data_IF_424400615479
#
_entry.id   IF_424400615479
#
_cell.length_a   1.000
_cell.length_b   1.000
_cell.length_c   1.000
_cell.angle_alpha   90.00
_cell.angle_beta   90.00
_cell.angle_gamma   90.00
#
_symmetry.space_group_name_H-M   'P 1'
#
loop_
_entity.id
_entity.type
_entity.pdbx_description
1 polymer ?
#
# COMPACT_ATOMS: atom_id res chain seq x y z
N UNK A 1 -4.33 -52.17 37.60
CA UNK A 1 -5.63 -51.09 37.57
C UNK A 1 -5.08 -49.84 37.56
N UNK A 2 -3.97 -49.91 38.66
CA UNK A 2 -3.62 -48.19 39.17
C UNK A 2 -2.62 -47.57 38.10
N UNK A 3 -1.89 -48.18 37.18
CA UNK A 3 -0.84 -48.10 36.35
C UNK A 3 -1.50 -47.01 34.88
N UNK A 4 -2.93 -47.84 34.74
CA UNK A 4 -3.59 -47.15 33.75
C UNK A 4 -4.54 -46.00 34.23
N UNK A 5 -4.74 -45.93 36.06
CA UNK A 5 -5.82 -44.84 35.84
C UNK A 5 -4.39 -43.24 36.08
N UNK A 6 -3.53 -43.50 36.21
CA UNK A 6 -2.41 -42.57 36.58
C UNK A 6 -2.29 -42.12 34.65
N UNK A 7 -1.72 -43.44 33.81
CA UNK A 7 -1.88 -42.72 32.43
C UNK A 7 -2.94 -41.92 32.22
N UNK A 8 -4.41 -42.01 32.35
CA UNK A 8 -5.41 -41.41 31.61
C UNK A 8 -5.68 -39.94 32.48
N UNK A 9 -5.01 -39.88 33.86
CA UNK A 9 -5.04 -38.67 34.69
C UNK A 9 -3.95 -37.75 34.07
N UNK A 10 -2.55 -38.80 33.75
CA UNK A 10 -2.06 -37.31 33.05
C UNK A 10 -2.23 -36.89 31.81
N UNK A 11 -2.63 -37.47 30.80
CA UNK A 11 -3.66 -36.71 29.64
C UNK A 11 -4.23 -35.90 29.68
N UNK A 12 -5.29 -36.10 30.74
CA UNK A 12 -6.64 -35.22 30.62
C UNK A 12 -5.78 -33.96 31.69
N UNK A 13 -4.56 -33.90 32.33
CA UNK A 13 -4.14 -32.91 32.56
C UNK A 13 -3.23 -32.26 31.47
N UNK A 14 -2.63 -32.66 30.86
CA UNK A 14 -1.93 -31.99 29.66
C UNK A 14 -2.30 -31.68 28.95
N UNK A 15 -3.92 -32.43 28.15
CA UNK A 15 -4.68 -31.67 27.63
C UNK A 15 -5.41 -30.34 27.95
N UNK A 16 -5.73 -30.59 29.48
CA UNK A 16 -6.38 -29.08 29.81
C UNK A 16 -5.37 -27.92 29.77
N UNK A 17 -4.27 -28.33 30.51
CA UNK A 17 -3.06 -27.31 29.96
C UNK A 17 -2.83 -27.02 28.63
N UNK A 18 -2.50 -27.87 27.63
CA UNK A 18 -2.51 -27.06 26.61
C UNK A 18 -3.56 -26.44 26.07
N UNK A 19 -4.95 -26.94 25.92
CA UNK A 19 -6.23 -26.32 26.07
C UNK A 19 -6.08 -24.71 26.64
N UNK A 20 -5.79 -24.75 28.11
CA UNK A 20 -5.17 -23.31 28.48
C UNK A 20 -4.50 -22.22 27.80
N UNK A 21 -3.14 -22.87 27.80
CA UNK A 21 -2.42 -22.23 26.80
C UNK A 21 -2.68 -21.53 25.75
N UNK A 22 -3.13 -22.86 24.63
CA UNK A 22 -3.46 -22.30 23.27
C UNK A 22 -4.45 -21.42 23.50
N UNK A 23 -5.30 -21.44 24.25
CA UNK A 23 -6.83 -20.29 24.32
C UNK A 23 -6.36 -18.99 25.14
N UNK A 24 -4.97 -18.76 26.00
CA UNK A 24 -4.42 -17.46 26.25
C UNK A 24 -3.72 -17.11 24.65
N UNK A 25 -3.03 -17.92 24.06
CA UNK A 25 -2.71 -17.41 22.98
C UNK A 25 -2.84 -16.79 21.74
N UNK A 26 -4.50 -17.72 22.01
CA UNK A 26 -5.41 -16.90 20.88
C UNK A 26 -6.35 -16.03 21.01
N UNK A 27 -6.15 -15.69 22.89
CA UNK A 27 -6.58 -14.35 23.01
C UNK A 27 -5.84 -12.83 23.03
N UNK A 28 -5.18 -12.84 22.71
CA UNK A 28 -4.28 -11.95 22.87
C UNK A 28 -3.88 -11.44 21.37
N UNK A 29 -4.92 -11.11 20.76
CA UNK A 29 -4.98 -9.84 20.31
C UNK A 29 -6.67 -8.99 20.03
N UNK A 30 -6.79 -8.48 21.32
CA UNK A 30 -7.93 -7.66 21.19
C UNK A 30 -7.82 -6.59 19.73
N UNK A 31 -8.78 -6.39 19.20
CA UNK A 31 -8.42 -4.84 18.36
C UNK A 31 -7.74 -3.69 18.70
N UNK A 32 -6.45 -3.85 18.43
CA UNK A 32 -5.38 -2.61 19.24
C UNK A 32 -5.57 -1.61 18.22
N UNK A 33 -6.08 -0.44 18.86
CA UNK A 33 -5.78 0.60 18.27
C UNK A 33 -4.95 0.82 16.78
N UNK A 34 -5.42 1.31 15.87
CA UNK A 34 -4.70 1.18 14.67
C UNK A 34 -3.91 2.39 14.55
N UNK A 35 -2.42 1.63 14.46
CA UNK A 35 -1.42 2.84 14.80
C UNK A 35 -1.69 3.86 13.26
N UNK A 36 -2.27 5.06 13.89
CA UNK A 36 -2.23 5.99 12.91
C UNK A 36 -0.80 6.07 11.90
N UNK A 37 -0.27 5.79 10.92
CA UNK A 37 0.55 6.75 9.86
C UNK A 37 1.10 7.85 10.40
N UNK A 38 2.49 8.18 10.60
CA UNK A 38 3.00 9.33 9.89
C UNK A 38 2.99 9.81 8.89
N UNK A 39 2.24 11.10 8.94
CA UNK A 39 1.85 12.28 7.75
C UNK A 39 0.12 12.03 7.18
N UNK A 40 -0.40 11.32 8.02
CA UNK A 40 -1.37 11.44 7.74
C UNK A 40 -2.43 12.48 7.99
N UNK A 41 -2.87 13.60 7.33
CA UNK A 41 -2.98 14.62 7.01
C UNK A 41 -4.60 14.71 6.88
N UNK A 42 -5.55 15.96 7.18
CA UNK A 42 -7.16 16.26 7.29
C UNK A 42 -7.61 16.71 5.82
N UNK A 43 -8.92 16.37 5.69
CA UNK A 43 -9.49 16.56 4.34
C UNK A 43 -8.92 18.14 3.76
N UNK A 44 -8.96 18.97 5.00
CA UNK A 44 -9.15 20.76 4.36
C UNK A 44 -7.61 20.56 4.35
N UNK A 45 -6.51 19.99 4.98
CA UNK A 45 -5.07 20.39 4.06
C UNK A 45 -5.37 19.35 2.82
N UNK A 46 -5.78 18.15 2.75
CA UNK A 46 -5.73 17.77 1.06
C UNK A 46 -6.64 18.94 0.05
N UNK A 47 -7.44 19.59 0.88
CA UNK A 47 -8.37 20.51 -0.17
C UNK A 47 -6.84 22.06 -0.61
N UNK A 48 -6.18 21.72 0.14
CA UNK A 48 -5.51 22.94 0.44
C UNK A 48 -4.37 22.76 -0.94
N UNK A 49 -3.74 21.60 -0.81
CA UNK A 49 -2.62 20.83 -1.56
C UNK A 49 -2.98 20.67 -2.90
N UNK A 50 -4.73 20.39 -2.98
CA UNK A 50 -5.15 20.39 -4.38
C UNK A 50 -5.21 21.80 -5.00
N UNK A 51 -5.76 22.65 -4.58
CA UNK A 51 -6.14 24.24 -4.76
C UNK A 51 -4.39 24.72 -5.23
N UNK A 52 -3.77 24.51 -4.46
CA UNK A 52 -2.01 25.01 -4.73
C UNK A 52 -1.46 24.41 -6.01
N UNK A 53 -2.12 22.79 -5.93
CA UNK A 53 -1.60 22.25 -7.03
C UNK A 53 -2.12 22.92 -8.68
N UNK A 54 -3.49 23.18 -8.11
CA UNK A 54 -4.44 23.90 -9.70
C UNK A 54 -4.04 24.94 -10.08
N UNK A 55 -3.86 25.94 -8.92
CA UNK A 55 -3.25 27.33 -9.13
C UNK A 55 -1.74 27.14 -9.55
N UNK A 56 -0.89 26.41 -9.46
CA UNK A 56 0.53 26.66 -9.71
C UNK A 56 1.06 25.49 -10.45
N UNK A 57 0.49 24.44 -10.90
CA UNK A 57 0.90 23.65 -11.96
C UNK A 57 0.08 23.02 -12.88
N UNK A 58 -1.44 23.09 -12.94
CA UNK A 58 -2.41 22.89 -14.10
C UNK A 58 -2.00 23.12 -15.23
N UNK A 59 -1.95 24.52 -15.58
CA UNK A 59 -1.49 25.47 -16.80
C UNK A 59 -0.45 24.78 -17.68
N UNK A 60 0.67 24.67 -16.76
CA UNK A 60 1.98 24.28 -17.25
C UNK A 60 1.56 22.98 -17.53
N UNK A 61 1.28 21.98 -16.76
CA UNK A 61 0.78 20.60 -17.07
C UNK A 61 0.12 20.19 -18.14
N UNK A 62 -1.19 21.03 -18.37
CA UNK A 62 -2.07 20.96 -19.47
C UNK A 62 -1.60 21.48 -20.82
N UNK A 63 -0.66 22.48 -20.75
CA UNK A 63 -0.04 22.97 -21.75
C UNK A 63 0.64 22.48 -22.65
N UNK A 64 2.06 21.39 -21.44
CA UNK A 64 2.24 20.43 -22.03
C UNK A 64 1.79 18.66 -22.68
N UNK A 65 1.08 18.67 -21.95
CA UNK A 65 0.11 17.61 -22.47
C UNK A 65 -0.81 18.46 -23.82
N UNK A 66 -0.70 19.27 -23.82
CA UNK A 66 -1.88 20.13 -25.15
C UNK A 66 -2.84 19.82 -24.64
N UNK A 67 -3.42 19.55 -23.27
CA UNK A 67 -5.09 18.90 -23.36
C UNK A 67 -4.83 19.28 -21.81
N UNK A 68 -6.36 19.11 -21.02
CA UNK A 68 -5.99 18.89 -19.81
C UNK A 68 -5.47 17.53 -19.17
N UNK A 69 -4.55 17.72 -18.24
CA UNK A 69 -3.65 16.88 -17.79
C UNK A 69 -4.29 15.80 -16.46
N UNK A 70 -4.04 14.96 -16.44
CA UNK A 70 -4.39 14.15 -15.03
C UNK A 70 -3.20 14.79 -13.92
N UNK A 71 -4.06 14.57 -12.73
CA UNK A 71 -3.57 15.01 -11.40
C UNK A 71 -3.79 14.15 -10.32
N UNK A 72 -4.31 12.74 -10.62
CA UNK A 72 -4.37 11.72 -9.68
C UNK A 72 -4.65 10.26 -10.33
N UNK A 73 -3.99 9.78 -9.94
CA UNK A 73 -4.10 7.80 -10.66
C UNK A 73 -4.60 7.32 -9.44
N UNK A 74 -5.72 6.50 -9.71
CA UNK A 74 -6.40 5.55 -8.94
C UNK A 74 -5.74 4.21 -9.10
N UNK A 75 -6.27 3.57 -7.23
CA UNK A 75 -5.33 2.33 -7.33
C UNK A 75 -6.57 1.46 -6.55
N UNK A 76 -6.96 0.28 -7.13
CA UNK A 76 -7.59 -0.72 -6.31
C UNK A 76 -7.15 -1.55 -5.17
N UNK A 77 -7.75 -1.16 -4.11
CA UNK A 77 -7.26 -1.25 -2.88
C UNK A 77 -6.82 -3.24 -2.90
N UNK A 78 -7.59 -3.99 -3.87
CA UNK A 78 -7.02 -4.59 -3.79
C UNK A 78 -5.60 -5.74 -4.64
N UNK A 79 -5.49 -4.72 -5.97
CA UNK A 79 -4.04 -4.54 -6.10
C UNK A 79 -3.06 -3.97 -5.35
N UNK A 80 -3.31 -2.71 -4.54
CA UNK A 80 -2.24 -2.42 -3.53
C UNK A 80 -1.73 -3.32 -3.02
N UNK A 81 -2.83 -4.23 -1.97
CA UNK A 81 -2.79 -5.22 -1.15
C UNK A 81 -1.52 -6.55 -1.73
N UNK A 82 -2.24 -6.73 -3.22
CA UNK A 82 -1.60 -7.49 -3.42
C UNK A 82 0.07 -7.40 -4.25
N UNK A 83 0.12 -6.18 -4.58
CA UNK A 83 1.23 -5.59 -4.92
C UNK A 83 2.03 -5.53 -3.44
N UNK A 84 1.99 -5.11 -2.51
CA UNK A 84 2.88 -5.08 -1.01
C UNK A 84 3.02 -6.33 -1.36
N UNK A 85 2.10 -7.35 -1.39
CA UNK A 85 2.64 -8.90 -0.67
C UNK A 85 3.51 -9.42 -1.98
N UNK A 86 2.92 -9.07 -2.88
CA UNK A 86 4.14 -9.51 -4.22
C UNK A 86 5.85 -8.71 -3.54
N UNK A 87 5.81 -7.93 -3.49
CA UNK A 87 7.04 -6.96 -3.69
C UNK A 87 7.67 -7.81 -2.24
N UNK A 88 7.18 -8.13 -1.23
CA UNK A 88 7.42 -8.06 0.25
C UNK A 88 8.01 -10.18 -0.11
N UNK A 89 7.35 -10.62 -1.11
CA UNK A 89 7.87 -12.11 -1.32
C UNK A 89 9.44 -11.84 -2.42
N UNK A 90 9.17 -11.46 -3.30
CA UNK A 90 10.16 -11.20 -4.32
C UNK A 90 11.60 -10.33 -3.63
N UNK A 91 11.14 -9.45 -2.72
CA UNK A 91 12.17 -8.36 -2.17
C UNK A 91 12.13 -8.60 -0.71
N UNK A 92 12.43 -9.14 -0.02
CA UNK A 92 12.95 -9.22 1.38
C UNK A 92 13.28 -8.59 2.09
N UNK A 93 14.31 -7.12 1.55
CA UNK A 93 14.77 -6.17 2.24
C UNK A 93 13.59 -4.75 1.83
N UNK A 94 12.66 -4.92 1.35
CA UNK A 94 11.73 -4.17 1.15
C UNK A 94 11.75 -3.19 2.38
N UNK A 95 11.54 -1.51 1.95
CA UNK A 95 11.65 -0.74 3.45
C UNK A 95 10.61 0.20 3.03
N UNK A 96 9.97 0.22 2.34
CA UNK A 96 8.86 1.34 1.44
C UNK A 96 8.60 1.55 -0.10
N UNK A 97 7.96 2.72 -0.78
CA UNK A 97 7.51 2.43 -2.00
C UNK A 97 7.90 4.22 -2.48
N UNK A 98 8.93 4.28 -3.59
CA UNK A 98 8.93 5.96 -3.69
C UNK A 98 7.48 5.85 -5.19
N UNK A 99 7.29 6.50 -5.51
CA UNK A 99 5.99 7.48 -6.30
C UNK A 99 6.73 8.13 -7.30
N UNK A 100 6.68 7.55 -8.04
CA UNK A 100 6.99 8.56 -9.63
C UNK A 100 5.72 8.83 -10.61
N UNK A 101 6.13 10.55 -10.96
CA UNK A 101 5.72 11.00 -12.21
C UNK A 101 6.49 10.02 -13.28
N UNK A 102 5.10 9.47 -13.97
CA UNK A 102 5.39 9.28 -15.64
C UNK A 102 4.12 9.89 -16.71
N UNK A 103 4.56 9.23 -17.94
CA UNK A 103 3.37 9.97 -18.84
C UNK A 103 3.36 8.33 -19.84
N UNK A 104 1.91 8.15 -19.60
CA UNK A 104 1.44 6.97 -21.11
C UNK A 104 0.60 7.52 -22.01
N UNK A 105 1.77 7.13 -23.41
CA UNK A 105 1.64 7.92 -24.50
C UNK A 105 0.60 6.48 -25.45
N UNK A 106 0.13 6.34 -26.27
CA UNK A 106 -0.65 5.65 -27.66
C UNK A 106 -0.32 6.16 -28.64
N UNK A 107 0.20 5.36 -29.82
CA UNK A 107 0.36 5.49 -30.85
C UNK A 107 -0.78 6.52 -31.41
N UNK A 108 -1.95 6.89 -30.82
CA UNK A 108 -3.03 8.04 -31.39
C UNK A 108 -2.56 9.02 -30.31
N UNK A 109 -2.22 9.45 -29.25
CA UNK A 109 -2.18 10.09 -28.51
C UNK A 109 0.06 10.55 -27.86
N UNK A 110 0.17 11.12 -28.33
CA UNK A 110 1.93 11.08 -28.61
C UNK A 110 2.32 11.88 -27.23
N UNK A 111 1.46 12.92 -26.65
CA UNK A 111 1.39 13.76 -25.55
C UNK A 111 1.35 12.77 -24.32
N UNK A 112 0.49 12.46 -24.41
CA UNK A 112 0.09 10.96 -23.49
C UNK A 112 -0.87 11.57 -21.86
N UNK A 113 -0.59 10.94 -20.59
CA UNK A 113 -1.42 11.96 -19.77
C UNK A 113 -0.41 11.08 -18.55
N UNK A 114 0.10 12.54 -17.84
CA UNK A 114 0.09 11.56 -16.40
C UNK A 114 -0.09 10.60 -15.67
N UNK A 115 0.72 10.03 -14.96
CA UNK A 115 0.50 8.52 -14.05
C UNK A 115 1.51 8.79 -13.16
N UNK A 116 1.24 7.85 -12.23
CA UNK A 116 2.01 7.83 -11.23
C UNK A 116 2.26 6.30 -10.99
N UNK A 117 3.68 5.70 -10.76
CA UNK A 117 3.74 4.39 -10.66
C UNK A 117 4.83 4.41 -9.52
N UNK A 118 4.44 2.72 -8.71
CA UNK A 118 4.65 2.48 -7.25
C UNK A 118 6.68 1.91 -7.61
N UNK A 119 7.53 1.88 -6.99
CA UNK A 119 8.54 1.36 -6.98
C UNK A 119 9.18 0.88 -5.45
N UNK A 120 9.12 -0.20 -5.80
CA UNK A 120 9.99 -0.73 -3.76
C UNK A 120 11.43 0.05 -3.71
N UNK A 121 11.37 0.30 -2.56
CA UNK A 121 12.60 0.60 -2.18
C UNK A 121 13.53 0.22 -0.64
N UNK A 122 14.49 -0.36 -0.78
CA UNK A 122 15.04 -0.76 0.21
C UNK A 122 16.20 0.02 1.00
N UNK A 123 16.57 0.11 2.17
CA UNK A 123 17.59 0.62 3.27
C UNK A 123 18.74 0.19 2.75
N UNK A 124 19.72 1.27 1.84
CA UNK A 124 21.20 1.06 1.85
C UNK A 124 21.45 2.44 2.48
N UNK A 125 22.08 1.85 3.81
CA UNK A 125 23.28 2.44 5.13
C UNK A 125 22.60 3.72 5.27
N UNK A 126 21.14 3.66 6.06
CA UNK A 126 20.27 4.83 6.32
C UNK A 126 19.40 5.70 5.39
N UNK A 127 19.81 5.43 3.52
CA UNK A 127 19.02 5.90 2.72
C UNK A 127 17.88 4.75 2.01
N UNK A 128 16.82 5.36 1.67
CA UNK A 128 15.37 4.37 0.84
C UNK A 128 16.01 4.69 -0.48
N UNK A 129 16.65 3.46 -1.17
CA UNK A 129 16.60 3.43 -2.33
C UNK A 129 15.84 2.67 -3.02
N UNK A 130 15.78 3.10 -4.41
CA UNK A 130 14.83 1.95 -5.41
C UNK A 130 15.74 0.63 -5.38
N UNK A 131 15.04 -0.40 -5.63
CA UNK A 131 15.42 -1.69 -5.84
C UNK A 131 15.32 -1.57 -7.47
N UNK A 132 16.07 -1.43 -7.95
CA UNK A 132 16.17 -1.57 -9.65
C UNK A 132 15.80 -2.87 -10.42
N UNK A 133 15.39 -3.90 -9.94
CA UNK A 133 15.00 -5.40 -10.25
C UNK A 133 13.66 -5.48 -9.94
N UNK A 134 13.51 -4.44 -9.13
CA UNK A 134 11.66 -5.06 -8.11
C UNK A 134 10.67 -4.70 -9.49
N UNK A 135 9.52 -5.42 -9.50
CA UNK A 135 8.28 -5.26 -10.21
C UNK A 135 7.92 -3.74 -9.50
N UNK A 136 7.23 -3.13 -10.82
CA UNK A 136 6.63 -1.68 -10.52
C UNK A 136 5.05 -2.15 -10.83
N UNK A 137 4.42 -1.00 -10.07
CA UNK A 137 2.98 -1.23 -9.98
C UNK A 137 2.85 0.17 -10.79
N UNK A 138 2.13 -0.18 -11.48
CA UNK A 138 1.50 1.30 -12.83
C UNK A 138 0.22 0.78 -12.56
N UNK A 139 -0.94 1.72 -12.90
CA UNK A 139 -2.47 1.27 -13.15
C UNK A 139 -3.10 -0.11 -13.12
N UNK A 140 -3.82 0.02 -11.38
CA UNK A 140 -4.77 -1.04 -11.45
C UNK A 140 -6.14 -0.55 -11.76
N UNK A 141 -6.06 -0.86 -12.84
CA UNK A 141 -7.83 -0.71 -13.73
C UNK A 141 -7.69 0.81 -14.40
N UNK A 142 -8.28 1.04 -15.46
CA UNK A 142 -8.61 2.36 -16.08
C UNK A 142 -9.40 3.25 -15.15
N UNK A 143 -8.67 4.33 -14.93
CA UNK A 143 -9.74 5.58 -14.06
C UNK A 143 -10.44 6.43 -15.22
N UNK A 144 -11.67 6.53 -14.72
CA UNK A 144 -12.63 7.23 -15.32
C UNK A 144 -13.33 8.68 -14.38
N UNK A 145 -13.07 9.68 -14.49
CA UNK A 145 -12.68 10.15 -16.06
C UNK A 145 -11.15 11.27 -15.60
N UNK A 146 -10.49 11.48 -16.00
CA UNK A 146 -8.94 12.06 -16.01
C UNK A 146 -9.27 12.99 -15.64
N UNK A 147 -10.32 13.90 -15.63
CA UNK A 147 -10.61 15.60 -15.60
C UNK A 147 -11.18 15.76 -13.68
N UNK A 148 -11.34 14.53 -12.78
CA UNK A 148 -12.05 14.46 -11.70
C UNK A 148 -11.21 15.32 -10.64
N UNK A 149 -11.87 16.24 -10.28
CA UNK A 149 -10.95 17.23 -8.81
C UNK A 149 -11.01 16.21 -7.70
N UNK A 150 -10.79 17.15 -6.72
CA UNK A 150 -10.14 16.30 -5.05
C UNK A 150 -11.93 17.30 -4.57
N UNK A 151 -12.27 16.60 -3.82
CA UNK A 151 -12.84 15.36 -3.13
C UNK A 151 -13.43 14.61 -4.81
N UNK A 152 -13.75 13.49 -5.85
CA UNK A 152 -13.98 13.34 -6.73
C UNK A 152 -15.35 12.51 -6.00
#
# INVERSE_FOLDING_TARGET
MLTLGILVLGIIIGGGITYLLLKNSLSSQGPGVPIVPAGVITPVQARDLDENWTTLRKVANDTAAAKPDNRSSWYSLADMENFITLTKSENAKTNGFRMYLGVKTTETDETGYTTIFMVATEDDRGANKDIPTAKVLDMGGAGYPPQANYPQ
#
